data_IF_638966347589
#
_entry.id   IF_638966347589
#
_cell.length_a   1.000
_cell.length_b   1.000
_cell.length_c   1.000
_cell.angle_alpha   90.00
_cell.angle_beta   90.00
_cell.angle_gamma   90.00
#
_symmetry.space_group_name_H-M   'P 1'
#
loop_
_entity.id
_entity.type
_entity.pdbx_description
1 polymer ?
#
# COMPACT_ATOMS: atom_id res chain seq x y z
N UNK A 1 -10.20 5.39 15.20
CA UNK A 1 -10.60 6.10 14.36
C UNK A 1 -9.88 6.08 13.02
N UNK A 2 -10.26 6.29 11.93
CA UNK A 2 -9.56 6.19 10.62
C UNK A 2 -9.41 7.34 9.70
N UNK A 3 -8.14 7.16 9.33
CA UNK A 3 -8.15 8.31 7.87
C UNK A 3 -7.78 7.56 6.86
N UNK A 4 -8.53 8.14 5.88
CA UNK A 4 -8.64 7.56 4.25
C UNK A 4 -7.81 8.42 3.48
N UNK A 5 -7.37 8.08 2.36
CA UNK A 5 -6.35 8.38 1.41
C UNK A 5 -6.97 7.66 0.22
N UNK A 6 -7.49 8.66 -0.79
CA UNK A 6 -8.31 8.37 -1.86
C UNK A 6 -6.32 8.65 -3.06
N UNK A 7 -6.74 7.83 -3.52
CA UNK A 7 -5.66 7.77 -4.10
C UNK A 7 -5.10 7.99 -5.80
N UNK A 8 -4.97 9.17 -6.25
CA UNK A 8 -4.90 9.32 -7.41
C UNK A 8 -3.85 8.88 -8.65
N UNK A 9 -4.29 8.78 -10.22
CA UNK A 9 -3.73 7.70 -10.68
C UNK A 9 -2.33 8.84 -11.42
N UNK A 10 -1.09 8.64 -11.58
CA UNK A 10 -0.09 9.02 -12.31
C UNK A 10 -0.61 9.38 -13.83
N UNK A 11 -0.39 11.02 -14.15
CA UNK A 11 -0.39 11.10 -15.21
C UNK A 11 0.21 11.18 -16.55
N UNK A 12 1.64 11.23 -16.06
CA UNK A 12 2.32 11.28 -16.96
C UNK A 12 2.56 10.28 -18.60
N UNK A 13 1.81 9.40 -18.39
CA UNK A 13 1.99 8.17 -19.91
C UNK A 13 0.41 7.85 -19.96
N UNK A 14 -0.34 8.88 -19.17
CA UNK A 14 -1.57 8.32 -19.11
C UNK A 14 -2.53 7.53 -20.30
N UNK A 15 -2.05 8.86 -21.65
CA UNK A 15 -2.53 8.56 -23.24
C UNK A 15 -1.93 7.53 -23.63
N UNK A 16 -0.63 7.14 -23.50
CA UNK A 16 0.02 5.53 -24.48
C UNK A 16 -0.37 4.60 -23.01
N UNK A 17 -0.57 4.53 -22.09
CA UNK A 17 -1.15 3.45 -21.17
C UNK A 17 -2.43 3.11 -21.53
N UNK A 18 -3.38 3.90 -21.55
CA UNK A 18 -4.78 3.91 -22.66
C UNK A 18 -4.91 3.22 -23.85
N UNK A 19 -3.90 3.88 -24.40
CA UNK A 19 -4.37 3.02 -25.71
C UNK A 19 -3.38 1.76 -25.58
N UNK A 20 -2.65 1.26 -24.88
CA UNK A 20 -2.42 -0.18 -24.90
C UNK A 20 -3.08 -1.13 -24.38
N UNK A 21 -4.07 -0.47 -23.40
CA UNK A 21 -5.15 -1.08 -22.97
C UNK A 21 -6.45 -0.94 -23.24
N UNK A 22 -6.60 -0.59 -24.32
CA UNK A 22 -8.02 -0.47 -25.84
C UNK A 22 -8.86 0.52 -24.42
N UNK A 23 -8.18 0.88 -23.86
CA UNK A 23 -9.28 2.02 -23.17
C UNK A 23 -9.21 3.56 -23.04
N UNK A 24 -10.01 4.37 -22.69
CA UNK A 24 -10.20 5.56 -22.93
C UNK A 24 -9.22 6.44 -21.74
N UNK A 25 -8.40 7.66 -21.68
CA UNK A 25 -7.77 8.26 -20.72
C UNK A 25 -8.84 8.39 -19.71
N UNK A 26 -10.37 8.82 -19.84
CA UNK A 26 -11.32 9.16 -19.10
C UNK A 26 -11.78 7.96 -18.20
N UNK A 27 -11.52 6.54 -18.78
CA UNK A 27 -12.05 5.20 -17.95
C UNK A 27 -10.71 5.27 -16.89
N UNK A 28 -9.22 5.43 -17.18
CA UNK A 28 -8.02 4.94 -16.25
C UNK A 28 -8.40 6.19 -15.38
N UNK A 29 -8.81 7.09 -15.40
CA UNK A 29 -9.05 8.46 -14.74
C UNK A 29 -10.29 7.89 -13.92
N UNK A 30 -11.06 6.68 -14.01
CA UNK A 30 -12.29 6.65 -12.98
C UNK A 30 -12.01 5.21 -12.57
N UNK A 31 -10.88 5.14 -12.51
CA UNK A 31 -10.20 3.74 -11.36
C UNK A 31 -10.44 4.22 -10.58
N UNK A 32 -10.81 4.08 -9.19
CA UNK A 32 -11.04 4.16 -8.27
C UNK A 32 -10.04 3.83 -7.03
N UNK A 33 -9.15 4.27 -6.64
CA UNK A 33 -8.31 3.37 -5.20
C UNK A 33 -8.36 4.30 -4.19
N UNK A 34 -8.75 3.72 -3.37
CA UNK A 34 -8.53 4.00 -1.67
C UNK A 34 -8.33 3.17 -0.72
N UNK A 35 -7.42 3.64 -0.01
CA UNK A 35 -6.52 3.72 1.24
C UNK A 35 -7.51 4.10 2.39
N UNK A 36 -7.80 2.99 3.63
CA UNK A 36 -7.99 3.46 4.87
C UNK A 36 -7.04 2.86 5.54
N UNK A 37 -6.55 3.91 6.04
CA UNK A 37 -5.30 3.18 8.08
C UNK A 37 -6.51 3.71 8.91
N UNK A 38 -6.22 2.38 9.97
CA UNK A 38 -7.26 2.50 11.15
C UNK A 38 -6.33 2.12 12.34
N UNK A 39 -5.71 2.36 13.29
CA UNK A 39 -5.36 1.65 14.65
C UNK A 39 -6.77 0.81 15.27
N UNK A 40 -6.22 -0.47 15.03
CA UNK A 40 -7.01 -1.94 15.88
C UNK A 40 -6.39 -1.86 17.09
N UNK A 41 -6.92 -1.97 18.10
CA UNK A 41 -6.57 -2.35 19.58
C UNK A 41 -6.48 -3.89 20.05
N UNK A 42 -7.59 -4.21 19.49
CA UNK A 42 -8.10 -5.71 19.61
C UNK A 42 -8.01 -7.18 18.59
N UNK A 43 -7.68 -8.37 18.45
CA UNK A 43 -6.88 -8.94 19.62
C UNK A 43 -5.62 -8.75 19.78
N UNK A 44 -5.18 -8.28 19.24
CA UNK A 44 -2.87 -7.54 19.07
C UNK A 44 -3.26 -6.15 18.59
N UNK A 45 -2.55 -5.10 19.06
CA UNK A 45 -2.16 -3.69 18.42
C UNK A 45 -1.99 -3.53 17.26
N UNK A 46 -2.10 -2.74 16.15
CA UNK A 46 -1.90 -2.81 14.55
C UNK A 46 -2.44 -1.95 13.84
N UNK A 47 -1.94 -1.50 12.85
CA UNK A 47 -2.28 -0.53 12.25
C UNK A 47 -2.79 -1.15 10.86
N UNK A 48 -4.07 -1.43 10.79
CA UNK A 48 -4.89 -1.98 9.23
C UNK A 48 -5.06 -1.04 8.22
N UNK A 49 -4.32 -1.02 7.47
CA UNK A 49 -4.49 -0.52 5.71
C UNK A 49 -5.59 -1.34 5.08
N UNK A 50 -6.36 -1.00 4.92
CA UNK A 50 -7.35 -1.23 3.98
C UNK A 50 -7.40 -0.98 2.18
N UNK A 51 -6.97 -1.83 1.45
CA UNK A 51 -6.83 -1.16 -0.08
C UNK A 51 -8.20 -1.56 -0.82
N UNK A 52 -9.16 -0.63 -1.51
CA UNK A 52 -9.68 -0.84 -2.13
C UNK A 52 -10.03 -0.46 -3.20
N UNK A 53 -9.87 -1.40 -4.64
CA UNK A 53 -9.85 -0.82 -5.91
C UNK A 53 -11.28 -0.82 -6.34
N UNK A 54 -11.81 -0.16 -7.50
CA UNK A 54 -13.20 -0.18 -8.48
C UNK A 54 -12.65 0.05 -9.52
N UNK A 55 -12.70 -0.67 -10.70
CA UNK A 55 -12.58 -0.37 -12.35
C UNK A 55 -14.08 -0.45 -12.82
N UNK A 56 -13.94 0.72 -13.69
CA UNK A 56 -15.19 0.97 -14.47
C UNK A 56 -15.20 0.01 -15.81
N UNK A 57 -15.03 -0.94 -15.80
CA UNK A 57 -15.51 -1.82 -16.71
C UNK A 57 -14.68 -3.48 -16.58
N UNK A 58 -15.43 -4.18 -16.81
CA UNK A 58 -15.49 -5.83 -17.34
C UNK A 58 -13.55 -6.10 -17.92
N UNK A 59 -13.47 -5.00 -19.57
CA UNK A 59 -12.46 -5.57 -19.91
C UNK A 59 -11.14 -4.99 -18.94
N UNK A 60 -11.23 -4.20 -18.13
CA UNK A 60 -10.30 -3.66 -17.41
C UNK A 60 -10.08 -4.35 -16.67
N UNK A 61 -10.90 -5.12 -15.68
CA UNK A 61 -11.14 -6.23 -14.85
C UNK A 61 -10.29 -7.52 -15.33
N UNK A 62 -10.43 -7.90 -16.75
CA UNK A 62 -9.69 -8.97 -17.35
C UNK A 62 -8.05 -9.07 -17.69
N UNK A 63 -7.95 -7.77 -17.69
CA UNK A 63 -6.42 -7.67 -17.71
C UNK A 63 -6.01 -6.99 -16.20
N UNK A 64 -6.34 -6.60 -15.07
CA UNK A 64 -5.36 -6.46 -13.91
C UNK A 64 -5.55 -8.10 -14.00
N UNK A 65 -4.19 -8.36 -13.53
CA UNK A 65 -3.18 -9.34 -12.84
C UNK A 65 -3.35 -8.81 -11.08
N UNK A 66 -4.79 -9.62 -10.37
CA UNK A 66 -4.63 -9.52 -9.36
C UNK A 66 -4.89 -11.01 -8.43
N UNK A 67 -3.66 -11.47 -7.86
CA UNK A 67 -3.49 -12.90 -7.84
C UNK A 67 -4.37 -13.39 -6.76
N UNK A 68 -4.70 -14.68 -7.31
CA UNK A 68 -5.91 -15.26 -6.02
C UNK A 68 -4.86 -15.27 -4.11
N UNK A 69 -5.65 -14.99 -3.64
CA UNK A 69 -4.89 -15.16 -2.46
C UNK A 69 -4.56 -16.63 -1.75
N UNK A 70 -3.34 -16.70 -1.37
CA UNK A 70 -2.77 -18.36 -0.95
C UNK A 70 -2.37 -18.11 0.63
N UNK A 71 -2.88 -18.85 1.57
CA UNK A 71 -2.10 -19.16 3.22
C UNK A 71 -0.91 -19.29 2.94
N UNK A 72 -0.71 -20.59 2.12
CA UNK A 72 0.69 -20.89 1.79
C UNK A 72 1.78 -19.97 1.32
N UNK A 73 1.67 -19.04 0.39
CA UNK A 73 2.58 -18.15 0.13
C UNK A 73 2.65 -16.49 1.04
N UNK A 74 1.76 -16.73 2.38
CA UNK A 74 2.15 -15.79 2.80
C UNK A 74 3.81 -15.69 4.01
N UNK A 75 4.56 -14.46 3.73
CA UNK A 75 5.50 -14.56 3.78
C UNK A 75 6.61 -13.54 3.34
N UNK A 76 7.76 -13.41 3.49
CA UNK A 76 8.60 -12.35 3.20
C UNK A 76 9.17 -12.87 1.41
N UNK A 77 8.96 -11.77 0.72
CA UNK A 77 9.35 -11.97 -0.21
C UNK A 77 9.92 -10.75 -0.98
N UNK A 78 11.10 -10.64 -1.71
CA UNK A 78 11.39 -9.31 -2.43
C UNK A 78 10.72 -8.84 -3.63
N UNK A 79 11.26 -8.19 -4.40
CA UNK A 79 10.73 -6.99 -5.90
C UNK A 79 9.22 -7.08 -5.99
N UNK A 80 8.03 -7.49 -5.01
CA UNK A 80 6.23 -7.41 -5.08
C UNK A 80 6.71 -6.33 -5.80
N UNK A 81 7.32 -4.89 -6.07
CA UNK A 81 6.93 -3.58 -7.07
C UNK A 81 6.94 -3.66 -8.65
N UNK A 82 7.30 -5.37 -9.03
CA UNK A 82 7.73 -5.44 -10.11
C UNK A 82 6.33 -6.34 -11.00
N UNK A 83 5.31 -6.24 -10.17
CA UNK A 83 4.12 -6.80 -10.07
C UNK A 83 2.52 -6.17 -9.54
N UNK A 84 1.40 -6.49 -9.10
CA UNK A 84 0.72 -5.21 -8.72
C UNK A 84 0.74 -5.72 -7.31
N UNK A 85 1.49 -4.89 -6.67
CA UNK A 85 1.70 -4.11 -5.43
C UNK A 85 1.03 -3.38 -4.86
N UNK A 86 0.44 -3.34 -3.28
CA UNK A 86 0.32 -2.52 -2.24
C UNK A 86 0.97 -1.92 -1.82
N UNK A 87 1.35 -0.76 -1.35
CA UNK A 87 2.95 -0.29 -0.74
C UNK A 87 2.16 0.95 0.10
N UNK A 88 3.16 0.92 1.49
CA UNK A 88 3.01 1.94 2.24
C UNK A 88 4.15 2.34 2.75
N UNK A 89 4.29 3.95 2.78
CA UNK A 89 5.32 4.20 3.03
C UNK A 89 5.20 4.92 4.51
N UNK A 90 6.16 4.85 5.10
CA UNK A 90 6.11 5.48 6.60
C UNK A 90 7.11 6.53 7.56
N UNK A 91 6.97 7.52 7.53
CA UNK A 91 7.93 7.50 8.56
C UNK A 91 7.81 8.87 9.81
N UNK A 92 8.86 9.01 10.57
CA UNK A 92 8.49 9.95 11.64
C UNK A 92 9.62 10.33 12.41
N UNK A 93 9.89 10.31 13.71
CA UNK A 93 11.05 10.49 14.32
C UNK A 93 11.47 8.81 14.82
N UNK A 94 12.41 8.66 14.92
CA UNK A 94 13.05 7.67 15.34
C UNK A 94 13.13 7.28 17.00
N UNK A 95 12.58 6.03 17.35
CA UNK A 95 12.94 6.45 19.20
C UNK A 95 14.14 5.52 19.62
N UNK A 96 15.14 5.82 20.18
CA UNK A 96 16.26 5.55 21.28
C UNK A 96 15.65 4.35 21.88
N UNK A 97 16.35 3.45 22.57
CA UNK A 97 16.44 2.41 23.43
C UNK A 97 15.80 2.83 24.60
N UNK A 98 15.78 3.85 25.22
CA UNK A 98 15.20 4.54 26.55
C UNK A 98 13.37 4.90 26.39
N UNK A 99 13.10 5.09 24.83
CA UNK A 99 11.87 5.29 24.30
C UNK A 99 11.75 6.87 24.22
N UNK A 100 12.99 7.60 24.32
CA UNK A 100 13.19 9.06 23.85
C UNK A 100 13.46 9.40 22.32
N UNK A 101 13.08 9.86 21.99
CA UNK A 101 13.13 10.30 20.35
C UNK A 101 14.77 10.58 19.92
N UNK A 102 15.75 9.52 19.05
CA UNK A 102 16.88 9.62 19.04
C UNK A 102 17.31 10.91 18.12
N UNK A 103 17.83 12.04 18.08
CA UNK A 103 18.42 12.87 17.10
C UNK A 103 18.97 12.40 16.06
N UNK A 104 18.99 10.76 16.00
CA UNK A 104 19.20 10.37 14.74
C UNK A 104 18.26 10.29 12.98
N UNK A 105 18.73 11.36 12.28
CA UNK A 105 17.92 11.14 11.05
C UNK A 105 16.41 11.37 11.03
N UNK A 106 15.95 12.15 11.00
CA UNK A 106 14.44 12.68 10.57
C UNK A 106 14.27 12.22 9.01
N UNK A 107 15.38 11.93 8.29
CA UNK A 107 15.04 11.54 7.12
C UNK A 107 14.72 9.90 6.82
N UNK A 108 14.95 9.00 7.58
CA UNK A 108 14.58 8.00 8.16
C UNK A 108 13.17 6.85 7.41
N UNK A 109 12.89 6.14 7.09
CA UNK A 109 11.58 5.66 6.57
C UNK A 109 11.48 4.37 6.58
N UNK A 110 10.29 3.75 6.64
CA UNK A 110 9.83 2.36 5.98
C UNK A 110 9.02 2.20 4.96
N UNK A 111 9.36 1.47 4.42
CA UNK A 111 8.57 1.13 3.05
C UNK A 111 7.83 -0.50 3.46
N UNK A 112 6.59 -0.48 3.58
CA UNK A 112 5.69 -1.65 3.48
C UNK A 112 5.48 -2.30 1.76
N UNK A 113 5.65 -3.81 1.24
CA UNK A 113 5.26 -3.87 0.09
C UNK A 113 4.36 -5.12 0.54
N UNK A 114 3.18 -5.12 -0.75
CA UNK A 114 2.38 -6.41 -0.15
C UNK A 114 1.23 -6.81 -2.09
N UNK A 115 1.80 -8.12 -1.82
CA UNK A 115 0.97 -8.62 -2.82
C UNK A 115 -0.31 -8.87 -2.57
N UNK A 116 -1.23 -9.14 -3.43
CA UNK A 116 -3.05 -9.28 -3.32
C UNK A 116 -2.59 -11.08 -2.81
N UNK A 117 -2.03 -11.93 -3.24
CA UNK A 117 -1.75 -13.30 -2.86
C UNK A 117 -1.31 -13.63 -1.38
N UNK A 118 -0.80 -12.57 -0.57
CA UNK A 118 -0.82 -13.20 0.90
C UNK A 118 1.04 -12.64 1.10
N UNK A 119 1.87 -12.44 -0.11
CA UNK A 119 3.37 -12.05 0.31
C UNK A 119 3.49 -10.30 0.53
N UNK A 120 4.57 -10.34 1.57
CA UNK A 120 4.89 -9.28 1.65
C UNK A 120 6.20 -8.66 1.84
N UNK A 121 6.98 -7.67 1.79
CA UNK A 121 8.25 -7.13 2.13
C UNK A 121 8.29 -6.04 3.21
N UNK A 122 9.08 -5.57 3.85
CA UNK A 122 9.11 -4.17 4.97
C UNK A 122 10.33 -3.95 5.15
N UNK A 123 10.71 -3.04 4.42
CA UNK A 123 12.40 -2.37 4.28
C UNK A 123 12.35 -1.06 4.70
N UNK A 124 13.62 -0.97 5.55
CA UNK A 124 14.12 0.22 6.09
C UNK A 124 15.05 0.88 5.21
N UNK A 125 14.41 2.23 5.11
CA UNK A 125 15.40 3.27 4.67
C UNK A 125 16.24 4.52 6.11
N UNK A 126 17.08 4.76 5.47
CA UNK A 126 17.98 6.03 5.91
C UNK A 126 17.65 7.25 5.87
N UNK A 127 17.77 7.30 4.73
CA UNK A 127 17.28 8.49 3.51
C UNK A 127 16.77 8.18 2.37
N UNK A 128 16.58 9.44 1.47
CA UNK A 128 15.81 9.09 -0.23
C UNK A 128 16.53 7.32 -0.10
N UNK A 129 16.10 6.25 -0.81
CA UNK A 129 16.60 5.32 -1.83
C UNK A 129 18.01 4.78 -0.96
N UNK A 130 18.13 4.96 0.29
CA UNK A 130 19.14 5.05 0.89
C UNK A 130 19.16 3.76 1.94
N UNK A 131 19.93 2.74 2.56
CA UNK A 131 20.69 2.26 1.00
C UNK A 131 20.61 2.03 -0.20
N UNK A 132 21.67 2.25 -0.99
CA UNK A 132 20.92 1.92 -2.62
C UNK A 132 21.35 0.57 -3.04
N UNK A 133 21.10 -0.46 -2.32
CA UNK A 133 21.29 -1.65 -1.89
C UNK A 133 19.98 -2.44 -3.21
N UNK A 134 19.87 -3.36 -3.75
CA UNK A 134 18.81 -4.58 -4.36
C UNK A 134 18.70 -5.70 -3.57
N UNK A 135 17.99 -6.21 -3.26
CA UNK A 135 16.99 -5.87 -2.31
C UNK A 135 16.77 -4.87 -1.47
N UNK A 136 16.25 -4.48 -0.85
CA UNK A 136 16.31 -2.70 -0.12
C UNK A 136 16.32 -3.98 1.41
N UNK A 137 17.21 -3.00 2.08
CA UNK A 137 17.43 -3.67 3.71
C UNK A 137 16.15 -4.10 4.38
N UNK A 138 15.61 -5.33 4.33
CA UNK A 138 15.27 -5.82 5.51
C UNK A 138 14.77 -5.18 7.26
N UNK A 139 13.55 -5.09 7.33
CA UNK A 139 13.59 -4.15 8.60
C UNK A 139 13.46 -4.95 9.42
N UNK A 140 12.82 -6.53 9.49
CA UNK A 140 13.24 -7.62 10.08
C UNK A 140 13.90 -8.86 9.45
N UNK A 141 14.30 -9.91 10.15
CA UNK A 141 14.64 -11.04 10.08
C UNK A 141 13.52 -11.57 8.86
N UNK A 142 14.08 -11.98 7.82
CA UNK A 142 12.88 -12.39 6.99
C UNK A 142 13.01 -13.93 7.21
N UNK A 143 12.98 -14.62 8.39
CA UNK A 143 13.43 -15.96 8.82
C UNK A 143 11.67 -16.39 9.40
N UNK A 144 10.91 -15.73 9.60
CA UNK A 144 9.23 -16.02 8.92
C UNK A 144 8.50 -15.95 11.06
N UNK A 145 9.79 -15.84 11.86
CA UNK A 145 9.90 -15.93 13.34
C UNK A 145 9.50 -14.16 13.81
N UNK A 146 9.96 -13.26 12.72
CA UNK A 146 10.17 -12.30 13.17
C UNK A 146 9.00 -11.02 12.64
N UNK A 147 7.77 -10.52 13.90
CA UNK A 147 6.28 -9.57 13.68
C UNK A 147 6.09 -9.02 12.29
N UNK A 148 5.98 -9.46 11.48
CA UNK A 148 5.32 -8.79 10.22
C UNK A 148 4.11 -9.58 9.73
N UNK A 149 3.21 -9.71 10.78
CA UNK A 149 1.68 -10.74 10.70
C UNK A 149 1.20 -9.73 9.82
N UNK A 150 0.89 -9.70 8.62
CA UNK A 150 0.02 -9.48 7.63
C UNK A 150 -1.31 -10.28 7.97
N UNK A 151 -2.55 -9.37 8.73
CA UNK A 151 -3.60 -10.24 8.49
C UNK A 151 -4.78 -9.51 7.40
N UNK A 152 -4.70 -11.03 6.22
CA UNK A 152 -5.38 -10.65 5.17
C UNK A 152 -6.72 -11.27 5.73
N UNK A 153 -7.87 -10.44 4.94
CA UNK A 153 -9.77 -10.40 5.11
C UNK A 153 -10.10 -10.73 3.96
N UNK A 154 -10.83 -11.53 3.52
CA UNK A 154 -11.41 -12.08 2.22
C UNK A 154 -12.61 -11.39 2.27
N UNK A 155 -13.38 -10.50 1.77
CA UNK A 155 -14.77 -9.97 1.46
C UNK A 155 -14.54 -9.63 -0.18
N UNK A 156 -14.98 -10.92 -1.03
CA UNK A 156 -15.59 -10.82 -1.54
C UNK A 156 -17.15 -10.27 -1.53
N UNK A 157 -17.66 -9.02 -1.70
CA UNK A 157 -19.04 -8.40 -1.79
C UNK A 157 -19.36 -8.94 -2.97
N UNK A 158 -19.96 -10.45 -3.31
CA UNK A 158 -21.10 -10.37 -4.11
C UNK A 158 -22.16 -9.73 -4.15
N UNK A 159 -22.61 -9.10 -5.62
CA UNK A 159 -23.70 -8.46 -5.54
C UNK A 159 -25.08 -8.89 -5.08
N UNK A 160 -25.36 -8.78 -4.15
CA UNK A 160 -26.71 -9.17 -3.54
C UNK A 160 -27.71 -8.35 -5.04
N UNK A 161 -28.64 -9.28 -5.58
CA UNK A 161 -29.73 -8.19 -6.63
C UNK A 161 -28.93 -8.94 -8.31
N UNK A 162 -29.40 -9.75 -9.37
CA UNK A 162 -30.06 -9.81 -9.89
C UNK A 162 -29.99 -8.40 -10.64
N UNK A 163 -29.12 -7.27 -11.24
CA UNK A 163 -30.19 -6.16 -11.55
C UNK A 163 -29.58 -6.64 -13.17
N UNK A 164 -30.72 -6.05 -14.44
CA UNK A 164 -30.64 -6.06 -15.67
C UNK A 164 -29.46 -5.65 -16.19
N UNK A 165 -29.44 -6.10 -17.32
CA UNK A 165 -28.03 -6.64 -18.06
C UNK A 165 -27.11 -5.08 -18.79
N UNK A 166 -28.12 -3.74 -18.18
CA UNK A 166 -27.51 -2.53 -18.94
C UNK A 166 -26.91 -1.99 -18.42
N UNK A 167 -26.40 -1.88 -16.65
CA UNK A 167 -25.23 -1.15 -16.18
C UNK A 167 -24.10 -1.76 -16.14
N UNK A 168 -23.20 -0.76 -16.65
CA UNK A 168 -21.53 -1.45 -16.50
C UNK A 168 -21.13 -1.72 -15.25
N UNK A 169 -21.25 -2.85 -15.34
CA UNK A 169 -21.03 -3.48 -14.13
C UNK A 169 -19.29 -3.50 -13.41
N UNK A 170 -19.61 -2.68 -12.15
CA UNK A 170 -18.32 -2.10 -11.42
C UNK A 170 -17.34 -3.14 -11.07
N UNK A 171 -16.17 -3.58 -11.15
CA UNK A 171 -15.45 -4.94 -10.52
C UNK A 171 -14.20 -4.04 -9.33
N UNK A 172 -15.17 -4.68 -8.28
CA UNK A 172 -14.31 -4.09 -7.09
C UNK A 172 -12.74 -5.26 -5.82
N UNK A 173 -12.29 -5.35 -6.05
CA UNK A 173 -10.73 -5.74 -5.22
C UNK A 173 -10.86 -4.85 -3.98
N UNK A 174 -10.23 -5.76 -2.93
CA UNK A 174 -10.29 -5.82 -1.81
C UNK A 174 -9.22 -6.36 -1.04
N UNK A 175 -8.13 -5.76 -0.12
CA UNK A 175 -7.09 -6.20 0.66
C UNK A 175 -7.50 -5.73 1.70
N UNK A 176 -6.77 -6.00 3.18
CA UNK A 176 -6.45 -5.41 4.34
C UNK A 176 -5.04 -6.22 4.88
N UNK A 177 -4.45 -5.38 5.59
CA UNK A 177 -3.13 -5.52 5.72
C UNK A 177 -2.83 -5.64 7.06
N UNK A 178 -2.34 -5.70 8.44
CA UNK A 178 -1.77 -5.25 9.56
C UNK A 178 -0.62 -5.53 9.56
N UNK A 179 -0.18 -3.77 9.81
CA UNK A 179 1.39 -3.76 10.55
C UNK A 179 1.55 -3.49 11.79
N UNK A 180 1.79 -4.50 13.12
CA UNK A 180 2.51 -4.62 14.29
C UNK A 180 2.50 -3.14 14.90
N UNK A 181 2.20 -2.59 15.93
CA UNK A 181 2.18 -1.55 16.56
C UNK A 181 2.84 -1.23 17.76
N UNK A 182 3.49 -0.34 18.69
CA UNK A 182 3.99 -0.18 19.58
C UNK A 182 3.04 1.24 19.81
N UNK A 183 2.53 1.07 20.95
CA UNK A 183 2.02 2.22 21.67
C UNK A 183 2.98 3.04 22.42
N UNK A 184 2.92 4.45 22.24
CA UNK A 184 3.65 5.31 23.44
C UNK A 184 2.87 5.98 24.27
N UNK A 185 3.03 6.63 24.87
CA UNK A 185 2.78 8.02 25.36
C UNK A 185 2.03 8.83 24.88
N UNK A 186 0.75 9.67 25.19
CA UNK A 186 0.10 10.77 24.54
C UNK A 186 -0.63 9.82 23.10
N UNK A 187 -0.97 8.91 23.60
CA UNK A 187 -1.31 7.71 22.26
C UNK A 187 -0.97 8.17 20.66
N UNK A 188 0.55 8.19 21.25
CA UNK A 188 1.13 8.15 19.45
C UNK A 188 1.67 6.83 19.17
N UNK A 189 1.96 6.04 18.22
CA UNK A 189 2.28 4.89 18.04
C UNK A 189 3.39 4.64 16.61
N UNK A 190 3.94 3.82 17.36
CA UNK A 190 5.58 3.48 16.14
C UNK A 190 5.34 2.19 15.65
N UNK A 191 6.06 1.69 14.48
CA UNK A 191 6.86 0.73 14.02
C UNK A 191 7.77 0.56 13.89
N UNK A 192 8.53 -0.39 14.48
CA UNK A 192 9.94 -0.73 14.75
C UNK A 192 10.66 0.46 15.29
N UNK A 193 10.14 0.83 16.24
CA UNK A 193 10.77 2.30 16.42
C UNK A 193 10.69 3.38 15.86
N UNK A 194 10.13 3.49 14.70
CA UNK A 194 9.69 4.56 13.83
C UNK A 194 8.18 5.08 14.33
N UNK A 195 8.14 6.40 14.81
CA UNK A 195 7.09 7.25 14.81
C UNK A 195 6.48 7.75 13.71
N UNK A 196 4.76 7.35 14.00
CA UNK A 196 3.87 7.25 12.56
C UNK A 196 3.79 8.66 12.87
N UNK A 197 4.99 9.87 11.89
CA UNK A 197 4.06 10.95 11.79
C UNK A 197 3.68 11.50 10.61
N UNK A 198 3.84 10.70 9.43
CA UNK A 198 4.05 10.91 7.58
C UNK A 198 3.72 9.16 7.24
N UNK A 199 2.81 9.24 6.59
CA UNK A 199 1.87 7.99 5.38
C UNK A 199 1.68 8.23 4.58
N UNK A 200 1.97 7.57 3.73
CA UNK A 200 1.71 7.64 2.06
C UNK A 200 1.55 6.48 1.52
N UNK A 201 0.30 5.88 1.46
CA UNK A 201 -0.46 4.55 1.10
C UNK A 201 0.01 4.85 -0.42
N UNK A 202 0.19 3.95 -1.52
CA UNK A 202 0.68 4.26 -2.62
C UNK A 202 -0.10 2.40 -3.10
N UNK A 203 -0.31 2.30 -4.55
CA UNK A 203 -0.58 1.22 -5.15
C UNK A 203 0.10 1.28 -6.61
N UNK A 204 0.82 0.30 -6.54
CA UNK A 204 1.23 -0.38 -8.24
C UNK A 204 0.32 -1.41 -8.93
N UNK A 205 -0.55 -1.36 -9.98
CA UNK A 205 -1.58 -1.90 -10.69
C UNK A 205 -0.95 -2.60 -11.86
N UNK A 206 -0.58 -3.80 -12.30
CA UNK A 206 -0.38 -4.28 -13.33
C UNK A 206 -1.31 -4.55 -14.14
N UNK A 207 -1.41 -3.95 -15.84
CA UNK A 207 -2.51 -4.83 -16.35
C UNK A 207 -1.93 -5.09 -17.40
N UNK A 208 -1.65 -6.59 -17.08
CA UNK A 208 -0.82 -7.14 -18.37
C UNK A 208 0.69 -6.55 -18.52
N UNK A 209 0.78 -5.99 -20.02
CA UNK A 209 1.94 -5.26 -19.80
C UNK A 209 2.54 -3.71 -18.93
N UNK A 210 1.09 -3.39 -18.72
CA UNK A 210 0.57 -2.24 -18.94
C UNK A 210 0.92 -1.69 -17.05
N UNK A 211 1.63 -1.20 -16.83
CA UNK A 211 1.93 -0.72 -15.15
C UNK A 211 1.21 0.80 -14.76
N UNK A 212 -0.05 1.09 -13.57
CA UNK A 212 -0.30 2.03 -13.49
C UNK A 212 0.17 2.20 -12.14
N UNK A 213 0.05 3.71 -11.64
CA UNK A 213 0.66 4.11 -10.61
C UNK A 213 -0.32 5.23 -9.79
N UNK A 214 -0.47 4.74 -8.08
CA UNK A 214 -1.69 5.74 -7.50
C UNK A 214 -1.16 5.85 -6.12
N UNK A 215 -1.16 7.13 -5.87
CA UNK A 215 -0.86 7.78 -5.20
C UNK A 215 -1.67 9.37 -4.26
N UNK A 216 -1.68 9.24 -3.41
CA UNK A 216 -2.37 10.60 -2.78
C UNK A 216 -2.07 11.77 -3.27
N UNK A 217 -0.52 11.67 -3.66
CA UNK A 217 -0.09 12.71 -4.26
C UNK A 217 0.63 12.55 -5.33
N UNK A 218 1.47 12.99 -6.46
CA UNK A 218 2.54 12.37 -7.15
C UNK A 218 3.75 13.69 -7.68
N UNK A 219 4.87 12.89 -7.32
CA UNK A 219 6.01 13.70 -7.69
C UNK A 219 5.89 13.28 -9.41
N UNK A 220 6.81 13.94 -10.32
CA UNK A 220 6.43 14.52 -11.79
C UNK A 220 7.72 14.31 -12.36
N UNK A 221 8.51 13.02 -12.38
CA UNK A 221 8.36 11.73 -12.55
C UNK A 221 7.60 11.11 -10.97
N UNK A 222 6.88 9.96 -11.61
CA UNK A 222 6.09 8.96 -10.69
C UNK A 222 7.29 8.75 -9.22
N UNK A 223 7.49 8.90 -8.51
CA UNK A 223 8.21 8.49 -7.20
C UNK A 223 7.87 8.22 -5.78
N UNK A 224 7.18 7.05 -5.59
CA UNK A 224 6.46 6.78 -4.27
C UNK A 224 7.69 7.55 -2.67
N UNK A 225 8.86 7.40 -2.90
CA UNK A 225 9.94 7.39 -2.05
C UNK A 225 10.39 9.02 -2.24
N UNK A 226 9.85 10.20 -2.91
CA UNK A 226 9.53 11.75 -2.15
C UNK A 226 8.48 11.89 -1.49
N UNK A 227 9.06 12.13 0.31
CA UNK A 227 8.58 12.19 0.78
C UNK A 227 7.23 13.56 1.15
N UNK A 228 8.24 14.77 0.20
CA UNK A 228 7.21 16.10 0.14
C UNK A 228 5.97 15.83 -0.49
N UNK A 229 5.64 14.74 -1.10
CA UNK A 229 4.29 14.33 -1.32
C UNK A 229 3.49 13.42 -0.35
N UNK A 230 3.79 13.18 1.04
CA UNK A 230 3.95 12.11 1.87
C UNK A 230 2.53 13.34 2.98
N UNK A 231 1.93 12.43 3.23
CA UNK A 231 0.32 13.07 4.34
C UNK A 231 0.62 12.78 6.02
N UNK A 232 0.53 14.07 6.48
CA UNK A 232 0.82 13.52 7.90
C UNK A 232 -0.38 12.78 8.47
N UNK A 233 0.15 12.14 9.08
CA UNK A 233 -0.57 10.40 10.15
C UNK A 233 -1.45 11.31 10.81
N UNK A 234 -3.13 11.35 11.02
CA UNK A 234 -4.11 11.86 11.89
C UNK A 234 -4.93 11.02 12.76
N UNK A 235 -4.68 10.42 13.84
CA UNK A 235 -5.07 9.69 14.60
C UNK A 235 -5.64 9.59 15.90
#
# INVERSE_FOLDING_TARGET
MSQIFPLCIATETIGNDAQQLGSSIEDLKRICVRVSAHVVRQPALHLQLTYHITLPSQSLANQLNWPIWQAAQVGFFDYLWEDTCLECFIAGSILGNDGVACAASTESYIEMNASPDGRYALYQFEHYRHPAVLPPTPLYQADGHTLARIDWVDNVELPLYSEPPTVSKLVSYKRRIGLPLTQLPNQQYAIANTVIEHIHPCVILRFGKTTLYFAPSHASPPDFHNRQHWSKFKL
#
